data_IF_190627253681
#
_entry.id   IF_190627253681
#
_cell.length_a   1.000
_cell.length_b   1.000
_cell.length_c   1.000
_cell.angle_alpha   90.00
_cell.angle_beta   90.00
_cell.angle_gamma   90.00
#
_symmetry.space_group_name_H-M   'P 1'
#
loop_
_entity.id
_entity.type
_entity.pdbx_description
1 polymer ?
#
# COMPACT_ATOMS: atom_id res chain seq x y z
N UNK A 1 9.90 -23.64 -3.93
CA UNK A 1 10.62 -23.10 -2.71
C UNK A 1 10.34 -23.44 -1.46
N UNK A 2 9.29 -23.79 -1.07
CA UNK A 2 8.63 -24.41 0.06
C UNK A 2 9.25 -25.92 0.33
N UNK A 3 9.31 -26.58 -0.69
CA UNK A 3 10.06 -28.11 -0.16
C UNK A 3 11.68 -27.73 0.30
N UNK A 4 12.61 -26.73 -0.76
CA UNK A 4 13.52 -26.47 0.37
C UNK A 4 14.15 -26.21 1.28
N UNK A 5 13.21 -25.70 1.90
CA UNK A 5 12.76 -25.46 2.97
C UNK A 5 12.64 -26.33 4.06
N UNK A 6 11.79 -27.15 4.10
CA UNK A 6 11.74 -28.14 4.92
C UNK A 6 13.20 -29.54 4.57
N UNK A 7 13.88 -29.45 4.04
CA UNK A 7 14.72 -30.16 3.70
C UNK A 7 15.64 -29.82 4.67
N UNK A 8 16.21 -27.98 4.25
CA UNK A 8 17.08 -27.74 5.37
C UNK A 8 16.97 -27.64 6.84
N UNK A 9 15.92 -27.55 6.82
CA UNK A 9 15.41 -27.62 8.52
C UNK A 9 15.88 -29.23 9.20
N UNK A 10 15.42 -30.33 8.09
CA UNK A 10 15.64 -31.90 8.56
C UNK A 10 17.12 -32.19 8.44
N UNK A 11 17.59 -31.80 7.48
CA UNK A 11 19.04 -31.78 7.50
C UNK A 11 20.00 -30.98 8.70
N UNK A 12 19.98 -29.80 9.24
CA UNK A 12 20.11 -29.04 10.14
C UNK A 12 19.76 -29.95 11.42
N UNK A 13 18.93 -30.63 11.25
CA UNK A 13 18.13 -31.48 12.93
C UNK A 13 18.95 -32.13 13.01
N UNK A 14 19.44 -33.34 11.17
CA UNK A 14 20.31 -34.71 11.80
C UNK A 14 22.16 -33.85 12.28
N UNK A 15 22.47 -32.74 12.01
CA UNK A 15 23.82 -32.42 11.82
C UNK A 15 23.67 -32.05 13.13
N UNK A 16 23.18 -31.23 14.11
CA UNK A 16 22.90 -30.82 15.32
C UNK A 16 22.72 -32.14 16.80
N UNK A 17 22.39 -33.33 15.92
CA UNK A 17 22.22 -34.26 17.06
C UNK A 17 23.45 -35.26 16.68
N UNK A 18 23.83 -35.69 15.71
CA UNK A 18 25.43 -36.12 15.42
C UNK A 18 26.55 -35.48 16.52
N UNK A 19 26.68 -34.24 16.40
CA UNK A 19 27.34 -33.30 17.35
C UNK A 19 27.53 -33.39 18.79
N UNK A 20 26.46 -33.96 19.18
CA UNK A 20 25.62 -34.22 20.65
C UNK A 20 26.22 -35.18 21.17
N UNK A 21 26.40 -36.02 20.35
CA UNK A 21 27.02 -37.67 20.76
C UNK A 21 28.55 -37.52 21.49
N UNK A 22 29.04 -36.20 20.95
CA UNK A 22 31.12 -36.03 20.48
C UNK A 22 31.33 -35.09 21.87
N UNK A 23 30.70 -34.93 22.98
CA UNK A 23 31.67 -33.67 23.59
C UNK A 23 31.00 -34.40 25.18
N UNK A 24 32.07 -33.97 25.85
CA UNK A 24 32.06 -34.61 27.26
C UNK A 24 31.88 -33.53 28.20
N UNK A 25 31.37 -33.44 29.51
CA UNK A 25 30.42 -32.58 30.27
C UNK A 25 30.81 -31.63 30.82
N UNK A 26 32.48 -31.03 30.94
CA UNK A 26 32.24 -29.83 30.59
C UNK A 26 32.67 -28.53 29.40
N UNK A 27 32.65 -29.45 27.97
CA UNK A 27 32.79 -28.89 27.64
C UNK A 27 30.89 -28.27 26.82
N UNK A 28 30.52 -29.46 27.53
CA UNK A 28 28.64 -28.82 27.34
C UNK A 28 28.12 -27.94 27.86
N UNK A 29 28.49 -26.76 28.77
CA UNK A 29 28.11 -26.32 29.23
C UNK A 29 28.38 -24.69 28.59
N UNK A 30 29.72 -24.59 28.15
CA UNK A 30 30.31 -24.05 27.19
C UNK A 30 29.46 -23.80 25.69
N UNK A 31 29.67 -25.31 25.35
CA UNK A 31 28.91 -25.18 23.94
C UNK A 31 27.39 -25.01 23.90
N UNK A 32 26.57 -25.02 25.52
CA UNK A 32 25.39 -24.42 25.05
C UNK A 32 25.04 -23.56 24.98
N UNK A 33 25.64 -22.46 25.99
CA UNK A 33 25.46 -21.19 25.84
C UNK A 33 25.73 -20.23 24.15
N UNK A 34 27.04 -20.84 23.82
CA UNK A 34 27.21 -20.60 22.63
C UNK A 34 25.98 -21.36 21.60
N UNK A 35 25.52 -22.04 21.36
CA UNK A 35 24.05 -22.72 20.88
C UNK A 35 22.30 -21.81 21.04
N UNK A 36 22.68 -20.89 22.10
CA UNK A 36 21.35 -20.45 22.71
C UNK A 36 21.91 -19.05 22.02
N UNK A 37 22.77 -18.77 22.11
CA UNK A 37 23.21 -17.24 21.07
C UNK A 37 22.97 -16.98 20.25
N UNK A 38 23.58 -18.24 19.41
CA UNK A 38 23.80 -18.61 17.69
C UNK A 38 21.86 -18.98 17.47
N UNK A 39 21.22 -19.53 18.27
CA UNK A 39 19.50 -19.64 17.74
C UNK A 39 18.92 -18.09 17.89
N UNK A 40 19.12 -17.34 19.17
CA UNK A 40 19.18 -16.08 19.54
C UNK A 40 19.10 -15.52 18.18
N UNK A 41 20.12 -15.12 17.66
CA UNK A 41 20.68 -14.36 16.57
C UNK A 41 20.04 -14.68 15.57
N UNK A 42 19.31 -15.93 15.08
CA UNK A 42 18.67 -16.45 13.87
C UNK A 42 17.45 -16.26 13.95
N UNK A 43 16.72 -15.94 15.27
CA UNK A 43 15.36 -16.13 15.76
C UNK A 43 15.14 -14.10 15.56
N UNK A 44 16.57 -13.72 16.28
CA UNK A 44 16.38 -12.03 16.33
C UNK A 44 15.72 -11.64 14.52
N UNK A 45 17.10 -11.99 13.57
CA UNK A 45 16.70 -12.04 11.74
C UNK A 45 15.42 -11.98 11.32
N UNK A 46 15.34 -13.58 12.05
CA UNK A 46 13.58 -13.74 11.41
C UNK A 46 12.81 -13.19 12.03
N UNK A 47 12.65 -12.63 13.31
CA UNK A 47 11.03 -11.41 14.04
C UNK A 47 12.00 -10.14 13.28
N UNK A 48 12.78 -9.44 13.25
CA UNK A 48 13.22 -8.79 12.67
C UNK A 48 12.99 -8.35 11.05
N UNK A 49 13.39 -9.49 10.43
CA UNK A 49 12.72 -8.70 9.34
C UNK A 49 10.60 -8.99 8.85
N UNK A 50 10.16 -9.97 9.94
CA UNK A 50 9.04 -9.80 10.19
C UNK A 50 8.84 -8.54 10.28
N UNK A 51 9.06 -7.75 11.31
CA UNK A 51 8.57 -6.40 11.07
C UNK A 51 8.82 -5.40 10.29
N UNK A 52 9.82 -5.40 10.28
CA UNK A 52 10.38 -4.55 8.50
C UNK A 52 9.52 -4.94 7.60
N UNK A 53 8.98 -5.83 7.33
CA UNK A 53 7.91 -6.49 6.28
C UNK A 53 6.44 -5.60 6.35
N UNK A 54 6.11 -5.76 8.00
CA UNK A 54 4.91 -5.10 8.32
C UNK A 54 4.99 -3.45 8.24
N UNK A 55 6.08 -2.84 8.09
CA UNK A 55 6.03 -1.42 8.62
C UNK A 55 5.88 -1.18 6.33
N UNK A 56 6.38 -2.16 5.87
CA UNK A 56 6.33 -1.92 4.13
C UNK A 56 5.22 -2.60 4.31
N UNK A 57 4.36 -3.32 4.77
CA UNK A 57 2.94 -3.01 4.33
C UNK A 57 2.06 -2.23 4.64
N UNK A 58 2.02 -1.80 5.97
CA UNK A 58 1.33 -0.41 6.49
C UNK A 58 1.26 0.54 5.65
N UNK A 59 2.59 0.97 5.13
CA UNK A 59 3.09 1.91 4.30
C UNK A 59 2.61 1.91 2.90
N UNK A 60 2.84 0.89 2.27
CA UNK A 60 2.12 -0.07 1.20
C UNK A 60 0.68 0.27 0.43
N UNK A 61 -0.13 0.25 1.51
CA UNK A 61 -1.58 0.16 1.88
C UNK A 61 -2.04 1.38 2.66
N UNK A 62 -1.47 2.58 3.05
CA UNK A 62 -1.74 3.69 3.80
C UNK A 62 -2.41 3.25 5.32
N UNK A 63 -1.73 2.33 6.08
CA UNK A 63 -2.26 1.88 7.07
C UNK A 63 -1.93 3.02 7.94
N UNK A 64 -2.62 4.04 8.60
CA UNK A 64 -2.62 4.90 9.73
C UNK A 64 -1.84 4.20 11.23
N UNK A 65 -3.13 3.37 11.52
CA UNK A 65 -2.92 2.67 12.83
C UNK A 65 -4.44 1.43 12.29
N UNK A 66 -3.58 0.40 13.28
CA UNK A 66 -4.87 -1.07 13.54
C UNK A 66 -4.52 -1.70 14.47
N UNK A 67 -5.48 -1.73 15.67
CA UNK A 67 -5.05 -2.29 17.18
C UNK A 67 -4.26 -3.38 16.76
N UNK A 68 -4.66 -4.36 16.00
CA UNK A 68 -4.21 -5.53 16.01
C UNK A 68 -2.89 -5.48 15.13
N UNK A 69 -2.41 -5.09 13.89
CA UNK A 69 -0.93 -4.96 13.58
C UNK A 69 -0.23 -3.88 14.81
N UNK A 70 -0.86 -3.02 15.46
CA UNK A 70 -0.01 -2.32 16.39
C UNK A 70 0.76 -3.16 17.60
N UNK A 71 -0.63 -3.73 17.91
CA UNK A 71 -0.21 -4.98 19.08
C UNK A 71 0.79 -5.83 18.67
N UNK A 72 0.62 -6.36 17.16
CA UNK A 72 2.13 -7.26 16.96
C UNK A 72 3.25 -6.52 16.38
N UNK A 73 3.48 -5.43 16.25
CA UNK A 73 4.50 -4.55 16.30
C UNK A 73 5.08 -4.38 17.24
N UNK A 74 4.57 -4.09 18.52
CA UNK A 74 4.48 -4.51 20.06
C UNK A 74 5.27 -5.81 20.28
N UNK A 75 4.45 -6.81 20.19
CA UNK A 75 5.21 -8.35 20.11
C UNK A 75 6.61 -8.60 19.95
N UNK A 76 6.67 -8.52 18.52
CA UNK A 76 7.90 -8.78 17.68
C UNK A 76 9.31 -7.60 18.49
N UNK A 77 8.83 -6.52 18.69
CA UNK A 77 9.64 -5.42 19.44
C UNK A 77 10.20 -6.56 20.68
N UNK A 78 9.39 -6.24 21.66
CA UNK A 78 9.50 -7.45 22.96
C UNK A 78 10.51 -8.81 22.60
N UNK A 79 10.19 -9.12 21.26
CA UNK A 79 10.97 -10.63 21.28
C UNK A 79 12.45 -10.36 20.46
N UNK A 80 12.40 -9.22 19.74
CA UNK A 80 13.64 -8.62 19.40
C UNK A 80 14.96 -8.14 20.66
N UNK A 81 13.87 -7.54 21.53
CA UNK A 81 14.47 -7.29 22.95
C UNK A 81 15.22 -8.29 23.73
N UNK A 82 14.42 -9.28 24.07
CA UNK A 82 14.60 -10.26 24.86
C UNK A 82 16.06 -11.14 23.74
N UNK A 83 15.72 -11.24 22.60
CA UNK A 83 16.34 -11.74 21.98
C UNK A 83 18.11 -11.61 22.04
N UNK A 84 17.90 -10.06 21.90
CA UNK A 84 19.34 -9.50 22.07
C UNK A 84 20.17 -9.69 23.23
N UNK A 85 19.40 -9.66 24.46
CA UNK A 85 19.76 -9.59 25.99
C UNK A 85 20.65 -11.24 26.23
N UNK A 86 19.60 -11.76 25.41
CA UNK A 86 20.21 -13.54 25.40
C UNK A 86 21.95 -13.69 24.78
N UNK A 87 21.66 -13.00 23.91
CA UNK A 87 23.08 -12.71 22.89
C UNK A 87 24.40 -12.00 23.52
N UNK A 88 23.84 -11.52 24.40
CA UNK A 88 24.54 -10.37 25.19
C UNK A 88 25.02 -11.09 26.62
N UNK A 89 24.87 -12.45 26.69
CA UNK A 89 24.64 -13.46 27.61
C UNK A 89 24.44 -12.53 29.35
N UNK A 90 23.45 -11.51 29.13
CA UNK A 90 22.59 -10.63 30.46
C UNK A 90 21.54 -11.74 30.89
N UNK A 91 21.45 -12.63 30.45
CA UNK A 91 20.32 -13.99 30.89
C UNK A 91 20.67 -15.10 31.17
N UNK A 92 20.78 -15.74 32.32
CA UNK A 92 20.66 -17.22 32.87
C UNK A 92 20.43 -18.88 31.84
N UNK A 93 21.15 -19.31 31.45
CA UNK A 93 21.20 -20.16 30.60
C UNK A 93 19.76 -21.04 30.35
N UNK A 94 18.93 -21.42 31.57
CA UNK A 94 18.06 -21.81 31.78
C UNK A 94 16.74 -20.97 31.60
N UNK A 95 16.81 -19.75 31.94
CA UNK A 95 16.04 -18.71 31.64
C UNK A 95 15.87 -18.34 29.74
N UNK A 96 17.03 -18.68 29.09
CA UNK A 96 17.47 -17.94 27.22
C UNK A 96 16.88 -19.63 26.59
N UNK A 97 16.83 -20.10 26.96
CA UNK A 97 16.30 -21.45 26.48
C UNK A 97 14.62 -21.34 26.91
N UNK A 98 14.07 -21.50 27.98
CA UNK A 98 12.94 -21.43 27.81
C UNK A 98 11.91 -19.99 26.98
N UNK A 99 13.04 -18.69 27.23
CA UNK A 99 12.53 -17.75 26.34
C UNK A 99 12.84 -18.23 24.99
N UNK A 100 13.55 -18.57 24.14
CA UNK A 100 13.70 -19.45 22.75
C UNK A 100 12.43 -19.76 22.66
N UNK A 101 12.24 -20.81 23.21
CA UNK A 101 10.63 -22.11 23.23
C UNK A 101 9.28 -21.08 23.25
N UNK A 102 9.28 -20.30 23.93
CA UNK A 102 8.60 -19.47 24.04
C UNK A 102 8.33 -18.15 23.05
N UNK A 103 9.48 -17.80 22.19
CA UNK A 103 9.18 -17.07 20.95
C UNK A 103 9.10 -18.00 20.44
N UNK A 104 9.44 -19.15 19.87
CA UNK A 104 8.78 -20.22 18.74
C UNK A 104 7.76 -20.37 18.89
N UNK A 105 7.28 -20.98 19.93
CA UNK A 105 5.65 -21.15 20.17
C UNK A 105 4.81 -19.97 19.68
N UNK A 106 5.07 -18.55 20.40
CA UNK A 106 4.30 -17.19 19.80
C UNK A 106 4.72 -17.19 18.08
N UNK A 107 5.80 -17.45 17.53
CA UNK A 107 5.61 -17.16 16.51
C UNK A 107 4.80 -18.12 15.59
N UNK A 108 4.45 -19.20 15.67
CA UNK A 108 4.02 -21.07 15.41
C UNK A 108 2.62 -20.03 15.21
N UNK A 109 2.19 -19.64 16.58
CA UNK A 109 0.81 -19.32 16.58
C UNK A 109 0.33 -17.95 15.61
N UNK A 110 1.18 -16.84 16.02
CA UNK A 110 1.18 -15.72 15.34
C UNK A 110 1.36 -15.43 14.03
N UNK A 111 1.74 -16.10 13.13
CA UNK A 111 2.04 -15.80 11.91
C UNK A 111 1.24 -16.17 10.90
N UNK A 112 0.43 -17.35 11.25
CA UNK A 112 -1.23 -17.72 10.30
C UNK A 112 -1.79 -16.50 10.52
N UNK A 113 -1.70 -15.86 11.77
CA UNK A 113 -3.35 -14.67 11.98
C UNK A 113 -2.85 -13.66 11.55
N UNK A 114 -1.25 -13.48 11.46
CA UNK A 114 -0.78 -12.23 10.63
C UNK A 114 -0.67 -12.55 9.32
N UNK A 115 -1.12 -13.32 8.75
CA UNK A 115 -0.75 -13.24 6.99
C UNK A 115 -2.75 -13.60 6.78
N UNK A 116 -3.21 -14.17 7.66
CA UNK A 116 -4.95 -13.64 7.54
C UNK A 116 -5.10 -12.04 7.82
N UNK A 117 -4.74 -11.58 8.82
CA UNK A 117 -4.93 -9.78 8.99
C UNK A 117 -4.23 -9.58 7.56
N UNK A 118 -3.04 -9.16 7.08
CA UNK A 118 -2.65 -8.70 6.31
C UNK A 118 -3.35 -9.02 4.66
N UNK A 119 -3.87 -10.45 4.74
CA UNK A 119 -4.91 -10.84 3.22
C UNK A 119 -6.04 -9.42 3.44
N UNK A 120 -7.00 -9.85 5.02
CA UNK A 120 -8.03 -8.58 4.68
C UNK A 120 -7.71 -7.02 5.01
N UNK A 121 -6.53 -6.75 5.03
CA UNK A 121 -6.50 -5.19 4.99
C UNK A 121 -6.39 -5.16 3.57
N UNK A 122 -5.37 -5.93 2.41
CA UNK A 122 -5.42 -5.50 1.13
C UNK A 122 -6.23 -5.66 0.76
N UNK A 123 -7.53 -6.93 0.84
CA UNK A 123 -8.73 -6.84 -0.11
C UNK A 123 -9.78 -5.41 0.40
N UNK A 124 -9.09 -4.64 1.79
CA UNK A 124 -9.99 -3.55 2.51
C UNK A 124 -9.96 -2.26 1.62
N UNK A 125 -8.42 -2.56 0.99
CA UNK A 125 -8.02 -1.08 0.81
C UNK A 125 -8.16 -1.12 -0.53
N UNK A 126 -8.01 -2.31 -1.56
CA UNK A 126 -8.42 -2.55 -2.75
C UNK A 126 -9.96 -2.40 -2.95
N UNK A 127 -10.84 -2.62 -2.33
CA UNK A 127 -12.45 -2.28 -2.38
C UNK A 127 -12.82 -0.81 -1.93
N UNK A 128 -11.79 0.11 -1.45
CA UNK A 128 -11.88 1.41 -1.27
C UNK A 128 -11.12 1.78 -2.29
N UNK A 129 -10.84 1.77 -3.23
CA UNK A 129 -9.70 2.31 -4.53
C UNK A 129 -11.00 2.07 -5.28
N UNK A 130 -11.49 0.86 -5.14
CA UNK A 130 -12.16 0.50 -6.45
C UNK A 130 -13.67 1.80 -6.12
N UNK A 131 -13.98 1.83 -4.71
CA UNK A 131 -14.92 2.50 -4.64
C UNK A 131 -14.36 4.06 -5.14
N UNK A 132 -13.37 4.74 -4.86
CA UNK A 132 -13.15 6.08 -4.89
C UNK A 132 -12.99 5.45 -6.05
N UNK A 133 -12.61 4.83 -6.93
CA UNK A 133 -12.14 4.97 -8.61
C UNK A 133 -13.87 5.84 -9.21
N UNK A 134 -14.71 4.90 -8.88
CA UNK A 134 -16.34 4.85 -9.28
C UNK A 134 -17.17 6.09 -8.70
N UNK A 135 -16.42 6.90 -7.63
CA UNK A 135 -16.91 8.21 -7.37
C UNK A 135 -16.67 8.99 -8.23
N UNK A 136 -15.07 8.71 -8.74
CA UNK A 136 -14.66 10.24 -9.35
C UNK A 136 -15.07 9.80 -11.08
N UNK A 137 -15.60 8.53 -11.22
CA UNK A 137 -16.06 8.40 -12.69
C UNK A 137 -16.91 8.92 -12.81
N UNK A 138 -17.98 8.78 -11.97
CA UNK A 138 -19.74 9.59 -11.52
C UNK A 138 -19.63 10.89 -11.89
N UNK A 139 -18.41 11.28 -11.25
CA UNK A 139 -18.58 13.03 -11.01
C UNK A 139 -17.88 13.16 -12.64
N UNK A 140 -16.79 12.40 -13.35
CA UNK A 140 -16.49 12.76 -14.37
C UNK A 140 -17.50 12.44 -15.75
N UNK A 141 -18.51 11.56 -15.51
CA UNK A 141 -19.83 11.23 -16.16
C UNK A 141 -20.63 13.02 -16.24
N UNK A 142 -21.31 13.20 -14.98
CA UNK A 142 -22.11 14.01 -14.61
C UNK A 142 -21.74 15.55 -15.19
N UNK A 143 -20.75 15.66 -14.98
CA UNK A 143 -19.93 16.56 -15.71
C UNK A 143 -19.61 16.93 -17.08
N UNK A 144 -19.38 15.72 -17.70
CA UNK A 144 -19.39 15.35 -19.21
C UNK A 144 -20.89 16.37 -19.88
N UNK A 145 -21.61 15.27 -19.43
CA UNK A 145 -23.29 15.44 -19.64
C UNK A 145 -23.49 17.52 -19.65
N UNK A 146 -23.05 17.68 -18.33
CA UNK A 146 -23.27 19.41 -17.97
C UNK A 146 -22.59 19.88 -18.95
N UNK A 147 -20.97 20.13 -19.57
CA UNK A 147 -20.33 20.52 -20.67
C UNK A 147 -21.09 20.41 -22.20
N UNK A 148 -21.79 18.93 -22.29
CA UNK A 148 -21.95 18.45 -23.36
C UNK A 148 -23.71 19.95 -23.89
N UNK A 149 -24.52 19.87 -22.85
CA UNK A 149 -25.57 20.68 -22.50
C UNK A 149 -24.97 22.32 -23.22
N UNK A 150 -23.82 22.86 -22.47
CA UNK A 150 -22.90 24.41 -21.99
C UNK A 150 -22.99 24.38 -23.75
N UNK A 151 -22.04 23.40 -24.84
CA UNK A 151 -21.74 23.37 -25.97
C UNK A 151 -22.84 22.82 -26.65
N UNK A 152 -23.39 22.50 -26.48
CA UNK A 152 -24.68 22.21 -27.59
C UNK A 152 -25.87 23.92 -27.36
N UNK A 153 -25.67 24.48 -26.63
CA UNK A 153 -26.55 25.79 -26.43
C UNK A 153 -25.88 26.50 -26.55
N UNK A 154 -24.27 26.74 -26.40
CA UNK A 154 -23.30 27.99 -27.13
C UNK A 154 -23.25 27.63 -28.35
N UNK A 155 -23.23 26.41 -29.25
CA UNK A 155 -23.15 26.11 -30.73
C UNK A 155 -24.90 26.46 -31.49
N UNK A 156 -25.68 26.56 -31.17
CA UNK A 156 -27.12 27.03 -31.44
C UNK A 156 -27.25 28.55 -31.39
N UNK A 157 -26.63 29.28 -30.77
CA UNK A 157 -26.33 30.87 -30.67
C UNK A 157 -25.76 31.05 -31.84
N UNK A 158 -24.41 30.22 -32.38
CA UNK A 158 -24.25 31.00 -34.02
C UNK A 158 -24.14 29.78 -34.74
N UNK A 159 -25.16 28.93 -34.77
CA UNK A 159 -25.24 27.81 -35.89
C UNK A 159 -25.95 28.69 -37.40
N UNK A 160 -26.97 29.48 -36.81
CA UNK A 160 -27.61 30.09 -37.94
C UNK A 160 -27.08 31.29 -38.70
N UNK A 161 -25.94 31.73 -37.80
CA UNK A 161 -25.42 33.21 -38.55
C UNK A 161 -24.74 33.14 -40.10
N UNK A 162 -24.77 33.72 -41.07
CA UNK A 162 -24.34 33.62 -42.22
C UNK A 162 -22.70 33.79 -42.11
N UNK A 163 -22.40 35.33 -41.21
CA UNK A 163 -21.01 36.28 -41.33
C UNK A 163 -20.91 36.13 -39.85
N UNK A 164 -19.63 35.64 -39.52
CA UNK A 164 -19.03 35.66 -38.19
C UNK A 164 -18.48 36.86 -37.82
N UNK A 165 -18.60 37.62 -36.88
CA UNK A 165 -17.89 38.38 -35.99
C UNK A 165 -17.07 38.20 -35.40
N UNK A 166 -15.72 39.42 -35.23
CA UNK A 166 -15.03 38.69 -34.45
C UNK A 166 -15.15 38.03 -33.03
N UNK A 167 -16.27 38.43 -32.08
CA UNK A 167 -16.28 37.67 -31.26
C UNK A 167 -17.55 36.35 -31.45
N UNK A 168 -17.90 35.88 -32.34
CA UNK A 168 -18.83 34.65 -32.89
C UNK A 168 -17.06 33.70 -33.05
N UNK A 169 -16.10 34.26 -33.65
CA UNK A 169 -14.55 33.39 -33.52
C UNK A 169 -13.91 32.71 -32.47
N UNK A 170 -14.43 33.85 -31.12
CA UNK A 170 -13.71 33.49 -29.90
C UNK A 170 -14.56 32.69 -29.09
N UNK A 171 -15.84 32.62 -29.53
CA UNK A 171 -17.09 31.79 -29.02
C UNK A 171 -16.64 30.12 -29.89
N UNK A 172 -16.32 30.09 -30.79
CA UNK A 172 -16.14 29.05 -31.59
C UNK A 172 -14.81 28.63 -31.15
N UNK A 173 -14.14 29.16 -30.59
CA UNK A 173 -12.60 28.95 -30.15
C UNK A 173 -12.67 28.00 -29.30
N UNK A 174 -13.93 28.80 -28.11
CA UNK A 174 -14.29 28.29 -26.78
C UNK A 174 -15.01 27.12 -26.53
N UNK A 175 -16.04 26.80 -27.86
CA UNK A 175 -16.54 25.71 -27.75
C UNK A 175 -15.54 24.68 -28.25
N UNK A 176 -14.90 24.70 -29.29
CA UNK A 176 -14.04 23.78 -29.78
C UNK A 176 -12.70 23.00 -28.89
N UNK A 177 -12.23 24.11 -27.21
CA UNK A 177 -11.68 23.94 -26.50
C UNK A 177 -12.57 22.86 -25.13
N UNK A 178 -14.05 23.65 -25.24
CA UNK A 178 -14.77 22.47 -23.97
C UNK A 178 -15.02 21.18 -24.78
N UNK A 179 -15.19 21.39 -26.22
CA UNK A 179 -15.37 19.59 -26.81
C UNK A 179 -14.12 19.04 -26.39
N UNK A 180 -13.06 19.62 -26.72
CA UNK A 180 -11.61 18.56 -26.01
C UNK A 180 -11.87 18.37 -24.71
N UNK A 181 -12.41 19.44 -23.79
CA UNK A 181 -12.07 19.34 -22.39
C UNK A 181 -12.98 18.18 -21.72
N UNK A 182 -14.53 18.15 -22.50
CA UNK A 182 -15.55 16.74 -22.45
C UNK A 182 -15.03 15.64 -23.05
N UNK A 183 -14.68 15.64 -24.03
CA UNK A 183 -13.17 13.97 -24.55
C UNK A 183 -12.81 14.12 -23.54
N UNK A 184 -11.74 14.62 -22.75
CA UNK A 184 -10.82 14.25 -21.56
C UNK A 184 -11.66 13.61 -20.67
N UNK A 185 -13.24 14.12 -20.56
CA UNK A 185 -14.17 13.46 -19.35
C UNK A 185 -14.56 12.55 -19.49
N UNK A 186 -15.02 12.31 -20.97
CA UNK A 186 -15.29 11.06 -21.61
C UNK A 186 -14.22 9.72 -21.69
N UNK A 187 -12.84 10.23 -21.63
CA UNK A 187 -11.47 9.05 -21.28
C UNK A 187 -11.19 8.66 -20.15
N UNK A 188 -11.51 9.35 -19.26
CA UNK A 188 -10.91 9.54 -17.96
C UNK A 188 -11.30 8.33 -17.48
N UNK A 189 -12.86 6.97 -18.25
CA UNK A 189 -13.18 5.96 -17.32
C UNK A 189 -11.50 4.97 -18.00
N UNK A 190 -11.59 5.02 -19.15
CA UNK A 190 -10.30 4.37 -20.13
C UNK A 190 -8.95 4.71 -19.32
N UNK A 191 -9.13 5.68 -18.72
CA UNK A 191 -7.62 6.14 -18.01
C UNK A 191 -7.10 5.15 -16.74
N UNK A 192 -5.65 4.63 -16.91
CA UNK A 192 -5.01 3.95 -16.07
C UNK A 192 -4.87 4.84 -14.83
N UNK A 193 -4.83 4.30 -13.37
CA UNK A 193 -4.39 5.58 -12.61
C UNK A 193 -3.85 5.25 -11.32
N UNK A 194 -2.82 5.21 -11.05
CA UNK A 194 -1.78 4.71 -10.15
C UNK A 194 -2.15 5.19 -8.87
N UNK A 195 -3.26 6.16 -8.83
CA UNK A 195 -3.57 6.20 -7.14
C UNK A 195 -4.33 7.29 -7.30
N UNK A 196 -5.22 7.98 -6.03
CA UNK A 196 -6.69 8.88 -5.94
C UNK A 196 -5.80 9.97 -6.12
N UNK A 197 -4.44 10.67 -5.52
CA UNK A 197 -4.36 11.62 -5.93
C UNK A 197 -3.99 11.99 -7.11
N UNK A 198 -3.18 11.26 -7.80
CA UNK A 198 -3.62 11.33 -9.48
C UNK A 198 -4.78 11.37 -10.26
N UNK A 199 -5.74 10.60 -10.09
CA UNK A 199 -7.16 11.05 -10.13
C UNK A 199 -7.92 12.35 -10.22
N UNK A 200 -7.70 12.41 -8.78
CA UNK A 200 -8.08 13.93 -8.12
C UNK A 200 -7.71 15.05 -8.84
N UNK A 201 -6.24 14.93 -9.19
CA UNK A 201 -5.68 16.25 -9.83
C UNK A 201 -5.83 16.27 -11.49
N UNK A 202 -5.86 15.36 -11.52
CA UNK A 202 -6.27 15.16 -13.33
C UNK A 202 -8.08 15.53 -13.37
N UNK A 203 -8.76 14.94 -13.10
CA UNK A 203 -10.43 16.24 -12.71
C UNK A 203 -9.95 17.04 -12.47
N UNK A 204 -9.41 17.63 -11.67
CA UNK A 204 -9.25 19.04 -10.81
C UNK A 204 -9.05 20.20 -12.26
N UNK A 205 -8.02 19.68 -12.86
CA UNK A 205 -7.27 20.23 -14.58
C UNK A 205 -8.13 20.60 -15.47
N UNK A 206 -9.05 18.96 -15.38
CA UNK A 206 -10.21 19.17 -16.84
C UNK A 206 -11.32 20.15 -16.35
N UNK A 207 -11.53 20.22 -14.89
CA UNK A 207 -12.65 21.16 -14.32
C UNK A 207 -12.03 22.53 -14.65
N UNK A 208 -10.66 23.01 -14.00
CA UNK A 208 -10.41 24.15 -14.21
C UNK A 208 -10.13 24.94 -15.46
N UNK A 209 -9.49 23.78 -16.41
CA UNK A 209 -9.96 24.29 -18.14
C UNK A 209 -11.34 24.70 -18.29
N UNK A 210 -12.29 23.54 -18.12
CA UNK A 210 -13.79 23.81 -18.40
C UNK A 210 -14.23 25.41 -17.92
N UNK A 211 -13.77 25.50 -16.83
CA UNK A 211 -13.86 26.34 -16.30
C UNK A 211 -13.54 28.18 -16.52
N UNK A 212 -12.25 28.02 -17.12
CA UNK A 212 -11.55 28.94 -17.90
C UNK A 212 -12.45 29.40 -18.93
N UNK A 213 -12.19 28.57 -19.97
CA UNK A 213 -13.27 29.03 -21.31
C UNK A 213 -14.32 29.50 -21.10
N UNK A 214 -15.48 28.62 -19.97
CA UNK A 214 -16.92 29.39 -19.71
C UNK A 214 -16.58 30.53 -19.35
N UNK A 215 -15.86 31.50 -18.54
CA UNK A 215 -15.43 32.08 -18.05
C UNK A 215 -15.01 33.39 -19.43
N UNK A 216 -14.02 33.15 -20.56
CA UNK A 216 -13.76 34.18 -21.28
C UNK A 216 -14.89 33.92 -22.76
N UNK A 217 -15.98 32.82 -22.39
CA UNK A 217 -16.73 32.87 -23.39
C UNK A 217 -17.67 34.18 -22.96
N UNK A 218 -18.03 33.87 -21.30
CA UNK A 218 -18.46 35.03 -20.91
C UNK A 218 -18.65 36.24 -20.48
N UNK A 219 -17.26 36.70 -20.87
CA UNK A 219 -16.53 37.95 -21.19
C UNK A 219 -17.22 39.04 -22.38
N UNK A 220 -17.07 37.47 -23.22
CA UNK A 220 -17.04 37.75 -24.55
C UNK A 220 -18.75 38.21 -24.55
N UNK A 221 -19.79 37.67 -23.88
CA UNK A 221 -20.96 38.45 -24.31
C UNK A 221 -21.43 39.44 -23.48
N UNK A 222 -20.17 40.03 -22.35
CA UNK A 222 -20.47 41.23 -21.57
C UNK A 222 -20.36 42.26 -22.01
N UNK A 223 -19.83 42.51 -23.28
CA UNK A 223 -18.75 43.52 -24.17
C UNK A 223 -19.47 43.31 -25.72
#
# INVERSE_FOLDING_TARGET
MIKLFKYILLIFFILTSLNYSLATNDNVYYNNTQINIKKAKLLENYVYNLDKNLKKFKNKYNIKSDKNLDLIEKELSIMIKNLKKIQKVEIKKEISEKIIKEIIKRLKIFTPKLKKILKTKKKIFELNNIKIKQKYLKLSDLLSKKTENIIFSLYNTIKNKKIYSLKDLKIIKGIKNLVKQNKNLKDFKSKKFKDKNEMKNELLTIIKNIRSEILEIKKVFKN
#
